data_IF_875069849108
#
_entry.id   IF_875069849108
#
_cell.length_a   1.000
_cell.length_b   1.000
_cell.length_c   1.000
_cell.angle_alpha   90.00
_cell.angle_beta   90.00
_cell.angle_gamma   90.00
#
_symmetry.space_group_name_H-M   'P 1'
#
loop_
_entity.id
_entity.type
_entity.pdbx_description
1 polymer ?
#
# COMPACT_ATOMS: atom_id res chain seq x y z
N UNK A 1 -4.40 -19.74 1.45
CA UNK A 1 -3.82 -18.24 0.89
C UNK A 1 -4.78 -16.78 0.89
N UNK A 2 -6.10 -17.19 0.35
CA UNK A 2 -6.39 -16.10 0.11
C UNK A 2 -6.96 -15.36 0.91
N UNK A 3 -7.05 -16.32 2.49
CA UNK A 3 -7.93 -15.60 3.34
C UNK A 3 -6.38 -15.38 4.47
N UNK A 4 -5.36 -15.15 3.77
CA UNK A 4 -3.88 -14.50 4.75
C UNK A 4 -4.34 -13.18 4.89
N UNK A 5 -4.10 -12.84 6.36
CA UNK A 5 -4.36 -11.27 6.84
C UNK A 5 -3.68 -10.25 5.99
N UNK A 6 -2.61 -10.56 6.11
CA UNK A 6 -1.89 -9.49 5.00
C UNK A 6 -2.67 -9.42 3.74
N UNK A 7 -2.77 -10.36 3.03
CA UNK A 7 -3.47 -10.54 1.73
C UNK A 7 -4.61 -9.90 1.68
N UNK A 8 -5.49 -10.35 2.65
CA UNK A 8 -6.69 -9.27 2.52
C UNK A 8 -6.83 -8.19 3.19
N UNK A 9 -5.71 -7.69 3.69
CA UNK A 9 -5.62 -5.84 3.76
C UNK A 9 -5.33 -5.19 2.75
N UNK A 10 -4.08 -5.59 2.24
CA UNK A 10 -3.80 -5.46 0.95
C UNK A 10 -4.94 -5.66 -0.04
N UNK A 11 -5.37 -6.44 -0.56
CA UNK A 11 -6.68 -6.55 -1.15
C UNK A 11 -7.75 -5.58 -0.84
N UNK A 12 -8.25 -5.09 0.25
CA UNK A 12 -8.69 -4.00 1.09
C UNK A 12 -9.15 -2.72 0.47
N UNK A 13 -6.91 -2.32 0.84
CA UNK A 13 -6.63 -1.61 0.73
C UNK A 13 -6.75 -0.65 -1.39
N UNK A 14 -6.65 -1.70 -2.24
CA UNK A 14 -6.36 -1.35 -3.47
C UNK A 14 -7.71 -1.59 -4.01
N UNK A 15 -9.20 -1.74 -3.46
CA UNK A 15 -10.28 -1.84 -3.82
C UNK A 15 -10.65 -0.58 -3.31
N UNK A 16 -10.38 -0.26 -1.85
CA UNK A 16 -10.91 1.71 -1.58
C UNK A 16 -10.07 2.49 -2.41
N UNK A 17 -8.70 2.34 -2.59
CA UNK A 17 -7.74 3.27 -3.66
C UNK A 17 -8.36 3.04 -4.92
N UNK A 18 -9.03 2.37 -5.59
CA UNK A 18 -9.84 2.15 -6.55
C UNK A 18 -10.61 3.58 -6.75
N UNK A 19 -11.56 4.01 -5.75
CA UNK A 19 -12.59 4.35 -5.91
C UNK A 19 -12.01 5.83 -5.80
N UNK A 20 -11.35 5.99 -4.95
CA UNK A 20 -10.67 7.24 -5.35
C UNK A 20 -9.91 7.74 -6.39
N UNK A 21 -8.84 7.21 -6.89
CA UNK A 21 -7.98 7.28 -8.15
C UNK A 21 -9.06 7.54 -9.61
N UNK A 22 -10.59 6.78 -9.42
CA UNK A 22 -11.28 7.06 -10.38
C UNK A 22 -11.76 8.37 -10.15
N UNK A 23 -11.83 9.40 -9.78
CA UNK A 23 -12.00 10.68 -10.00
C UNK A 23 -10.77 11.49 -9.73
N UNK A 24 -10.12 11.13 -10.10
CA UNK A 24 -8.75 11.77 -10.80
C UNK A 24 -9.21 12.49 -12.01
N UNK A 25 -8.15 14.27 -11.79
CA UNK A 25 -8.16 14.60 -13.24
C UNK A 25 -7.53 13.64 -14.35
N UNK A 26 -8.60 14.05 -15.37
CA UNK A 26 -8.13 12.83 -16.83
C UNK A 26 -6.55 12.74 -17.15
N UNK A 27 -6.16 13.75 -17.28
CA UNK A 27 -4.52 13.94 -17.63
C UNK A 27 -3.24 13.25 -16.82
N UNK A 28 -3.99 13.10 -15.48
CA UNK A 28 -3.18 12.27 -14.29
C UNK A 28 -3.48 10.22 -14.42
N UNK A 29 -4.65 10.13 -15.18
CA UNK A 29 -4.58 8.80 -15.23
C UNK A 29 -3.37 8.24 -15.68
N UNK A 30 -2.43 8.71 -16.87
CA UNK A 30 -1.71 8.15 -17.69
C UNK A 30 -0.38 7.84 -16.63
N UNK A 31 -0.46 8.87 -15.26
CA UNK A 31 0.76 9.49 -15.07
C UNK A 31 1.15 8.99 -13.15
N UNK A 32 0.41 9.76 -12.72
CA UNK A 32 0.34 9.36 -11.21
C UNK A 32 -0.86 8.51 -10.97
N UNK A 33 -2.02 8.25 -11.36
CA UNK A 33 -3.02 6.98 -10.76
C UNK A 33 -2.34 5.81 -11.77
N UNK A 34 -1.04 5.49 -12.24
CA UNK A 34 -0.20 4.66 -12.88
C UNK A 34 0.45 3.99 -11.99
N UNK A 35 1.05 5.41 -11.20
CA UNK A 35 2.16 4.91 -10.22
C UNK A 35 1.67 4.21 -9.01
N UNK A 36 0.43 4.85 -8.73
CA UNK A 36 0.36 4.76 -7.85
C UNK A 36 -0.21 3.15 -7.56
N UNK A 37 -1.16 2.62 -8.80
CA UNK A 37 -1.68 1.19 -8.62
C UNK A 37 -0.40 0.87 -8.96
N UNK A 38 0.47 0.91 -10.09
CA UNK A 38 1.88 0.18 -10.22
C UNK A 38 2.56 -0.31 -8.37
N UNK A 39 2.56 0.50 -7.78
CA UNK A 39 3.03 -0.09 -6.25
C UNK A 39 2.07 -0.76 -5.85
N UNK A 40 0.79 -0.63 -5.92
CA UNK A 40 0.11 -1.17 -5.14
C UNK A 40 -0.61 -2.59 -5.57
N UNK A 41 0.04 -2.87 -7.05
CA UNK A 41 -0.13 -4.19 -7.58
C UNK A 41 1.01 -5.03 -6.83
N UNK A 42 2.37 -4.22 -6.84
CA UNK A 42 3.17 -4.99 -6.50
C UNK A 42 3.63 -5.05 -5.33
N UNK A 43 3.10 -4.42 -4.55
CA UNK A 43 2.54 -4.65 -2.63
C UNK A 43 2.31 -5.83 -2.40
N UNK A 44 0.79 -6.21 -3.59
CA UNK A 44 -0.05 -7.33 -3.33
C UNK A 44 0.81 -8.45 -3.84
N UNK A 45 1.73 -9.03 -5.33
CA UNK A 45 2.57 -9.50 -5.40
C UNK A 45 3.28 -9.83 -4.97
N UNK A 46 4.03 -8.99 -3.86
CA UNK A 46 5.11 -9.41 -2.55
C UNK A 46 4.72 -10.03 -1.74
N UNK A 47 3.14 -9.63 -1.28
CA UNK A 47 2.73 -10.52 -0.53
C UNK A 47 3.12 -12.27 -0.82
N UNK A 48 1.92 -12.25 -1.96
CA UNK A 48 2.43 -13.60 -2.16
C UNK A 48 3.76 -14.16 -2.37
N UNK A 49 4.54 -13.29 -3.30
CA UNK A 49 5.81 -14.41 -3.01
C UNK A 49 6.30 -14.34 -1.69
N UNK A 50 6.14 -13.81 -0.74
CA UNK A 50 6.96 -14.05 1.00
C UNK A 50 5.70 -15.31 0.81
N UNK A 51 4.36 -15.07 0.98
CA UNK A 51 3.71 -16.69 1.24
C UNK A 51 4.33 -17.77 0.69
N UNK A 52 4.84 -17.65 -0.40
CA UNK A 52 5.53 -18.90 -1.19
C UNK A 52 6.77 -19.21 -1.20
N UNK A 53 7.47 -18.36 -0.41
CA UNK A 53 9.31 -18.70 -0.52
C UNK A 53 9.40 -18.97 0.77
N UNK A 54 10.36 -19.92 1.10
CA UNK A 54 11.35 -20.32 2.34
C UNK A 54 11.34 -19.79 2.73
N UNK A 55 12.99 -19.05 2.18
CA UNK A 55 13.52 -18.02 2.42
C UNK A 55 13.00 -16.73 2.69
N UNK A 56 12.75 -15.74 3.19
CA UNK A 56 11.42 -14.76 3.16
C UNK A 56 12.49 -13.07 3.70
N UNK A 57 13.85 -13.50 4.29
CA UNK A 57 13.89 -12.24 4.38
C UNK A 57 13.90 -11.00 3.21
N UNK A 58 14.69 -11.20 2.18
CA UNK A 58 14.57 -10.37 1.07
C UNK A 58 13.50 -9.76 0.96
N UNK A 59 12.74 -10.72 0.67
CA UNK A 59 11.15 -10.61 -0.20
C UNK A 59 10.26 -9.70 1.10
N UNK A 60 10.49 -9.48 2.64
CA UNK A 60 9.84 -8.88 3.26
C UNK A 60 10.76 -7.48 3.74
N UNK A 61 11.99 -7.15 3.17
CA UNK A 61 12.98 -6.35 3.17
C UNK A 61 11.69 -5.04 1.72
N UNK A 62 12.06 -5.66 0.89
CA UNK A 62 11.22 -5.08 -0.77
C UNK A 62 9.79 -5.09 -0.26
N UNK A 63 8.87 -5.48 0.64
CA UNK A 63 7.48 -5.13 0.84
C UNK A 63 7.78 -4.20 1.92
N UNK A 64 8.71 -4.32 2.38
CA UNK A 64 8.79 -3.11 3.42
C UNK A 64 9.09 -1.19 2.60
N UNK A 65 9.83 -1.87 1.83
CA UNK A 65 10.19 -0.68 1.07
C UNK A 65 8.95 0.01 0.51
N UNK A 66 8.55 -1.45 -0.19
CA UNK A 66 7.49 -0.79 -1.13
C UNK A 66 6.18 -0.50 -0.40
N UNK A 67 6.00 -0.74 0.45
CA UNK A 67 4.73 0.05 1.48
C UNK A 67 5.05 1.39 2.01
N UNK A 68 6.06 1.60 2.10
CA UNK A 68 6.48 2.95 2.49
C UNK A 68 6.93 3.89 0.96
N UNK A 69 7.33 3.35 -0.23
CA UNK A 69 7.12 4.35 -1.59
C UNK A 69 5.87 3.86 -1.47
N UNK A 70 4.25 3.35 -0.94
CA UNK A 70 3.34 3.92 -1.27
C UNK A 70 2.44 4.53 -1.01
N UNK A 71 3.05 4.56 1.05
CA UNK A 71 2.81 5.89 1.11
C UNK A 71 3.58 7.44 0.97
N UNK A 72 4.61 7.58 0.18
CA UNK A 72 4.83 8.32 -0.16
C UNK A 72 4.20 9.00 -1.15
N UNK A 73 3.69 8.00 -2.06
CA UNK A 73 2.74 8.20 -3.41
C UNK A 73 2.06 9.00 -2.95
N UNK A 74 1.32 8.27 -2.43
CA UNK A 74 -0.44 8.51 -1.53
C UNK A 74 -0.23 10.63 -1.15
N UNK A 75 1.17 10.73 0.05
CA UNK A 75 1.11 11.78 0.45
C UNK A 75 1.61 12.87 -0.68
N UNK A 76 2.28 12.61 -1.53
CA UNK A 76 2.36 13.35 -2.90
C UNK A 76 0.97 13.62 -4.11
N UNK A 77 0.25 12.48 -3.91
CA UNK A 77 -0.47 12.75 -4.83
C UNK A 77 -2.18 13.73 -3.79
N UNK A 78 -1.68 13.35 -3.02
CA UNK A 78 -2.71 14.76 -1.76
C UNK A 78 -1.92 15.97 -2.13
N UNK A 79 -0.97 16.34 -2.00
CA UNK A 79 -0.43 17.47 -1.65
C UNK A 79 -0.24 18.25 -3.31
N UNK A 80 -0.25 17.74 -4.56
CA UNK A 80 -0.49 18.01 -6.06
C UNK A 80 -2.35 18.27 -6.21
N UNK A 81 -2.87 18.08 -5.06
CA UNK A 81 -4.30 17.93 -4.83
C UNK A 81 -5.26 17.14 -5.81
N UNK A 82 -4.88 16.53 -6.11
CA UNK A 82 -5.89 14.97 -6.60
C UNK A 82 -6.93 14.09 -6.14
N UNK A 83 -6.45 14.46 -4.69
CA UNK A 83 -7.72 13.52 -3.79
C UNK A 83 -8.69 15.35 -3.98
N UNK A 84 -8.80 16.39 -3.91
CA UNK A 84 -9.95 17.17 -4.45
C UNK A 84 -10.67 16.99 -5.58
N UNK A 85 -10.45 16.00 -6.53
CA UNK A 85 -11.06 15.87 -7.78
C UNK A 85 -12.31 14.65 -7.24
N UNK A 86 -13.54 15.03 -8.42
CA UNK A 86 -14.54 14.25 -8.25
C UNK A 86 -15.01 14.16 -9.48
N UNK A 87 -15.00 12.66 -10.42
CA UNK A 87 -15.30 12.20 -11.60
C UNK A 87 -14.37 13.35 -12.51
N UNK A 88 -13.02 13.63 -12.40
CA UNK A 88 -12.35 14.51 -13.41
C UNK A 88 -12.40 16.10 -13.42
N UNK A 89 -13.30 16.70 -12.47
CA UNK A 89 -13.31 17.92 -12.10
C UNK A 89 -12.96 18.16 -10.74
N UNK A 90 -12.48 19.14 -10.50
CA UNK A 90 -12.09 19.97 -9.16
C UNK A 90 -13.07 20.45 -8.09
N UNK A 91 -13.35 19.58 -6.76
CA UNK A 91 -13.99 19.52 -5.95
C UNK A 91 -13.56 20.61 -5.13
N UNK A 92 -14.82 22.07 -4.33
CA UNK A 92 -14.09 22.81 -3.78
C UNK A 92 -14.37 22.77 -2.41
N UNK A 93 -14.77 21.18 -2.00
CA UNK A 93 -14.49 20.62 -0.62
C UNK A 93 -12.86 20.71 0.07
N UNK A 94 -13.07 21.65 1.29
CA UNK A 94 -11.65 21.79 1.75
C UNK A 94 -11.49 20.36 2.65
N UNK A 95 -12.59 20.00 3.24
CA UNK A 95 -12.31 18.63 4.00
C UNK A 95 -12.06 17.10 3.47
N UNK A 96 -12.15 17.03 2.39
CA UNK A 96 -12.82 15.60 1.78
C UNK A 96 -11.32 15.17 1.34
N UNK A 97 -10.03 16.06 0.79
CA UNK A 97 -8.75 15.39 0.09
C UNK A 97 -7.99 14.96 1.71
N UNK A 98 -8.36 15.43 2.85
CA UNK A 98 -8.21 15.20 4.18
C UNK A 98 -8.49 13.80 4.76
N UNK A 99 -9.60 13.76 4.69
CA UNK A 99 -10.23 12.66 4.81
C UNK A 99 -10.20 11.45 4.09
N UNK A 100 -9.88 11.93 2.90
CA UNK A 100 -9.17 10.26 1.91
C UNK A 100 -8.32 9.82 2.38
N UNK A 101 -6.79 10.96 2.57
CA UNK A 101 -5.53 10.67 2.78
C UNK A 101 -6.00 9.64 4.19
N UNK A 102 -6.20 10.66 5.05
CA UNK A 102 -6.39 9.59 6.80
C UNK A 102 -7.01 8.12 6.39
N UNK A 103 -7.96 8.14 5.13
CA UNK A 103 -8.63 6.61 4.83
C UNK A 103 -7.35 5.91 4.73
N UNK A 104 -6.69 6.15 3.61
CA UNK A 104 -5.98 5.62 2.94
C UNK A 104 -4.56 5.60 4.11
N UNK A 105 -4.50 6.25 5.12
CA UNK A 105 -3.06 6.13 5.88
C UNK A 105 -3.72 5.09 6.58
N UNK A 106 -4.35 5.04 7.35
CA UNK A 106 -5.28 4.09 8.07
C UNK A 106 -4.65 2.91 7.77
N UNK A 107 -5.15 2.42 6.61
CA UNK A 107 -5.49 1.20 6.09
C UNK A 107 -3.52 0.63 5.85
N UNK A 108 -2.98 1.94 5.47
CA UNK A 108 -1.19 1.31 5.53
C UNK A 108 -0.56 1.38 6.37
N UNK A 109 -1.15 1.96 7.34
CA UNK A 109 -0.53 1.63 9.30
C UNK A 109 -0.70 0.50 9.25
N UNK A 110 -2.10 -0.32 9.32
CA UNK A 110 -2.52 -1.28 9.76
C UNK A 110 -1.55 -2.48 8.42
N UNK A 111 -1.33 -2.14 7.37
CA UNK A 111 -0.75 -3.02 6.53
C UNK A 111 0.96 -2.98 7.21
N UNK A 112 1.42 -2.25 7.69
CA UNK A 112 2.94 -1.41 7.89
C UNK A 112 3.37 -2.58 9.56
N UNK A 113 1.68 -2.41 10.05
CA UNK A 113 2.47 -3.49 11.69
C UNK A 113 2.48 -4.76 11.47
N UNK A 114 1.62 -5.26 9.96
CA UNK A 114 1.63 -6.21 9.87
C UNK A 114 2.53 -6.73 9.00
N UNK A 115 3.47 -5.83 8.58
CA UNK A 115 4.77 -6.65 7.78
C UNK A 115 5.78 -6.23 9.08
N UNK A 116 6.05 -5.58 9.68
CA UNK A 116 6.58 -5.03 10.41
C UNK A 116 6.71 -6.42 11.63
N UNK A 117 5.47 -7.12 11.85
CA UNK A 117 5.49 -8.24 13.05
C UNK A 117 5.81 -9.63 12.10
N UNK A 118 5.48 -9.56 10.68
CA UNK A 118 6.10 -10.54 10.07
C UNK A 118 8.11 -10.56 9.89
N UNK A 119 8.05 -9.69 9.94
CA UNK A 119 9.27 -9.37 9.84
C UNK A 119 10.15 -10.08 11.11
N UNK A 120 9.51 -9.50 12.40
CA UNK A 120 10.25 -10.07 13.93
C UNK A 120 10.33 -11.33 13.99
N UNK A 121 9.08 -12.08 13.62
CA UNK A 121 8.84 -13.41 13.49
C UNK A 121 9.76 -14.43 12.81
N UNK A 122 10.33 -13.71 11.84
CA UNK A 122 11.30 -14.43 10.45
C UNK A 122 12.69 -13.90 11.49
N UNK A 123 12.92 -12.90 11.87
CA UNK A 123 14.05 -12.80 12.53
C UNK A 123 14.67 -13.76 13.59
N UNK A 124 13.28 -13.93 14.55
CA UNK A 124 13.11 -14.86 15.45
C UNK A 124 13.85 -16.79 15.08
N UNK A 125 12.81 -16.39 14.39
CA UNK A 125 12.78 -17.72 13.91
C UNK A 125 14.86 -18.25 13.53
N UNK A 126 15.07 -17.05 12.75
CA UNK A 126 16.47 -17.48 11.96
C UNK A 126 17.32 -17.03 13.48
N UNK A 127 16.95 -16.72 14.16
CA UNK A 127 18.17 -17.14 15.56
C UNK A 127 17.84 -18.72 16.25
N UNK A 128 16.86 -18.55 16.26
CA UNK A 128 16.43 -20.29 16.26
C UNK A 128 17.38 -21.27 15.58
N UNK A 129 17.12 -21.12 14.69
CA UNK A 129 17.71 -22.06 13.34
C UNK A 129 19.20 -21.85 13.35
N UNK A 130 19.96 -20.80 14.23
CA UNK A 130 21.63 -20.79 14.18
C UNK A 130 22.14 -21.26 14.79
N UNK A 131 23.26 -22.41 14.99
CA UNK A 131 23.30 -23.13 16.14
C UNK A 131 24.31 -22.53 16.38
N UNK A 132 24.83 -22.27 17.68
CA UNK A 132 25.83 -21.45 18.66
C UNK A 132 27.42 -22.23 17.86
#
# INVERSE_FOLDING_TARGET
MQNYPLLVKTRELIKHSHIYLAHAPKHEKYVAVKQIKNLEWQLYFLVVECLKRYHKKTTLTELDVTHEQLRCAWQLYYELGYLAYKDGRHDDSTTEPLRKLGVINRMLDEIGRMIGAWSRVERENMKVQQPN
#
